data_IF_353524050575
#
_entry.id   IF_353524050575
#
_cell.length_a   1.000
_cell.length_b   1.000
_cell.length_c   1.000
_cell.angle_alpha   90.00
_cell.angle_beta   90.00
_cell.angle_gamma   90.00
#
_symmetry.space_group_name_H-M   'P 1'
#
loop_
_entity.id
_entity.type
_entity.pdbx_description
1 polymer ?
#
# COMPACT_ATOMS: atom_id res chain seq x y z
N UNK A 1 3.24 -6.81 -9.22
CA UNK A 1 4.31 -7.56 -8.16
C UNK A 1 5.83 -6.15 -8.01
N UNK A 2 6.18 -6.18 -6.34
CA UNK A 2 7.12 -5.13 -6.24
C UNK A 2 8.11 -6.27 -5.73
N UNK A 3 9.17 -5.81 -6.30
CA UNK A 3 10.45 -6.50 -5.50
C UNK A 3 11.37 -5.31 -5.10
N UNK A 4 11.92 -5.25 -3.83
CA UNK A 4 12.61 -4.45 -2.73
C UNK A 4 13.57 -4.55 -2.83
N UNK A 5 15.23 -4.76 -3.84
CA UNK A 5 16.02 -4.14 -3.35
C UNK A 5 16.61 -3.61 -2.47
N UNK A 6 17.03 -4.20 -1.25
CA UNK A 6 18.27 -3.17 -0.27
C UNK A 6 19.66 -2.83 -0.77
N UNK A 7 19.40 -4.21 -2.60
CA UNK A 7 21.00 -4.24 -2.96
C UNK A 7 21.52 -4.53 -4.23
N UNK A 8 21.98 -3.87 -5.04
CA UNK A 8 22.23 -3.94 -6.12
C UNK A 8 21.67 -5.31 -7.16
N UNK A 9 21.27 -5.11 -8.07
CA UNK A 9 20.90 -6.14 -9.43
C UNK A 9 22.16 -7.61 -9.47
N UNK A 10 23.44 -6.75 -9.16
CA UNK A 10 24.26 -7.90 -9.21
C UNK A 10 24.22 -8.65 -8.39
N UNK A 11 24.34 -8.42 -7.21
CA UNK A 11 24.75 -8.66 -6.07
C UNK A 11 23.21 -9.90 -5.69
N UNK A 12 21.91 -9.68 -6.30
CA UNK A 12 20.86 -10.42 -6.14
C UNK A 12 21.02 -11.02 -6.73
N UNK A 13 21.95 -11.67 -8.38
CA UNK A 13 21.61 -12.29 -9.37
C UNK A 13 23.08 -13.17 -8.65
N UNK A 14 23.78 -12.77 -7.92
CA UNK A 14 25.21 -13.57 -7.07
C UNK A 14 24.43 -14.61 -5.87
N UNK A 15 23.62 -14.06 -5.66
CA UNK A 15 22.77 -14.45 -4.20
C UNK A 15 21.85 -15.21 -4.92
N UNK A 16 21.70 -15.84 -6.14
CA UNK A 16 20.72 -16.70 -6.75
C UNK A 16 19.21 -16.60 -7.16
N UNK A 17 19.02 -15.20 -6.57
CA UNK A 17 17.96 -14.47 -7.32
C UNK A 17 17.43 -14.58 -9.29
N UNK A 18 17.30 -15.72 -9.42
CA UNK A 18 16.94 -15.63 -11.12
C UNK A 18 15.52 -14.60 -11.46
N UNK A 19 15.45 -13.89 -12.29
CA UNK A 19 14.63 -13.48 -13.25
C UNK A 19 13.22 -13.51 -13.17
N UNK A 20 13.68 -15.10 -13.70
CA UNK A 20 12.32 -16.17 -13.91
C UNK A 20 11.84 -16.42 -13.09
N UNK A 21 12.10 -16.77 -11.62
CA UNK A 21 11.45 -16.93 -10.35
C UNK A 21 10.31 -15.92 -9.66
N UNK A 22 10.97 -14.69 -10.92
CA UNK A 22 9.86 -13.40 -10.19
C UNK A 22 8.57 -13.43 -11.31
N UNK A 23 8.85 -14.10 -12.67
CA UNK A 23 8.29 -13.68 -13.96
C UNK A 23 6.93 -14.99 -13.33
N UNK A 24 6.12 -15.15 -12.45
CA UNK A 24 4.75 -15.78 -12.60
C UNK A 24 3.59 -15.56 -13.15
N UNK A 25 3.38 -16.26 -13.98
CA UNK A 25 1.86 -16.15 -15.11
C UNK A 25 2.20 -14.44 -15.40
N UNK A 26 1.02 -13.61 -15.46
CA UNK A 26 0.39 -12.80 -15.61
C UNK A 26 0.81 -10.90 -14.93
N UNK A 27 1.80 -11.71 -13.60
CA UNK A 27 1.89 -10.24 -12.86
C UNK A 27 3.16 -9.63 -13.66
N UNK A 28 2.83 -8.19 -13.30
CA UNK A 28 3.74 -7.15 -13.83
C UNK A 28 4.37 -7.37 -12.36
N UNK A 29 5.86 -7.22 -13.00
CA UNK A 29 7.22 -7.31 -11.97
C UNK A 29 7.88 -6.11 -12.16
N UNK A 30 8.02 -5.74 -11.26
CA UNK A 30 8.39 -4.22 -10.90
C UNK A 30 9.88 -3.81 -10.17
N UNK A 31 11.35 -3.71 -10.21
CA UNK A 31 12.29 -3.65 -9.17
C UNK A 31 12.99 -2.65 -8.25
N UNK A 32 12.90 -2.26 -7.47
CA UNK A 32 13.27 -0.79 -6.83
C UNK A 32 14.96 -1.62 -6.71
N UNK A 33 15.84 -0.12 -7.10
CA UNK A 33 17.08 -0.46 -6.83
C UNK A 33 17.61 0.78 -5.82
N UNK A 34 18.93 0.61 -5.15
CA UNK A 34 19.17 2.00 -4.56
C UNK A 34 20.22 3.14 -5.69
N UNK A 35 20.01 4.37 -5.37
CA UNK A 35 20.57 5.15 -6.71
C UNK A 35 19.71 5.65 -7.33
N UNK A 36 20.13 6.88 -8.43
CA UNK A 36 19.25 7.53 -9.16
C UNK A 36 18.85 6.99 -9.97
N UNK A 37 18.69 7.99 -11.61
CA UNK A 37 17.38 6.83 -12.12
C UNK A 37 18.98 6.61 -13.53
N UNK A 38 20.27 7.16 -13.38
CA UNK A 38 21.10 6.83 -14.53
C UNK A 38 22.00 5.75 -13.86
N UNK A 39 21.73 5.43 -12.55
CA UNK A 39 22.34 4.17 -11.67
C UNK A 39 21.80 3.21 -11.93
N UNK A 40 19.91 3.37 -11.84
CA UNK A 40 19.29 2.14 -11.82
C UNK A 40 19.07 1.99 -13.73
N UNK A 41 19.41 2.73 -14.38
CA UNK A 41 19.74 2.18 -15.90
C UNK A 41 20.72 1.38 -16.01
N UNK A 42 21.75 1.96 -15.70
CA UNK A 42 23.16 1.20 -15.91
C UNK A 42 23.24 -0.35 -15.50
N UNK A 43 22.40 -0.50 -13.66
CA UNK A 43 22.31 -1.47 -13.29
C UNK A 43 21.38 -2.51 -13.78
N UNK A 44 20.62 -2.09 -14.62
CA UNK A 44 19.77 -2.81 -15.53
C UNK A 44 20.32 -3.73 -16.30
N UNK A 45 20.74 -2.91 -17.25
CA UNK A 45 22.15 -2.70 -18.66
C UNK A 45 23.08 -4.06 -17.74
N UNK A 46 23.25 -3.71 -16.94
CA UNK A 46 24.97 -4.45 -16.86
C UNK A 46 24.57 -5.94 -16.08
N UNK A 47 23.41 -6.38 -15.56
CA UNK A 47 22.66 -7.31 -15.04
C UNK A 47 21.90 -8.06 -16.15
N UNK A 48 21.62 -7.41 -17.00
CA UNK A 48 20.83 -8.20 -18.45
C UNK A 48 19.30 -8.23 -17.81
N UNK A 49 18.76 -7.23 -16.66
CA UNK A 49 17.70 -7.55 -15.92
C UNK A 49 16.26 -7.02 -16.95
N UNK A 50 15.54 -8.55 -16.99
CA UNK A 50 14.53 -8.44 -17.79
C UNK A 50 13.18 -7.25 -17.44
N UNK A 51 12.91 -7.50 -15.96
CA UNK A 51 12.07 -6.38 -15.71
C UNK A 51 11.64 -4.92 -15.67
N UNK A 52 11.13 -4.56 -15.35
CA UNK A 52 10.92 -3.02 -15.20
C UNK A 52 12.19 -2.52 -13.98
N UNK A 53 12.97 -1.81 -13.95
CA UNK A 53 13.76 -1.12 -12.64
C UNK A 53 13.24 0.24 -11.96
N UNK A 54 13.30 0.72 -11.24
CA UNK A 54 13.00 1.75 -10.72
C UNK A 54 14.02 2.31 -9.97
N UNK A 55 14.57 3.51 -10.13
CA UNK A 55 15.24 4.01 -9.00
C UNK A 55 14.53 4.64 -7.26
N UNK A 56 15.24 3.65 -6.51
CA UNK A 56 14.52 4.30 -4.83
C UNK A 56 16.17 5.06 -4.50
N UNK A 57 16.23 6.28 -4.88
CA UNK A 57 17.25 7.25 -3.82
C UNK A 57 17.24 7.32 -2.37
N UNK A 58 17.88 7.05 -1.87
CA UNK A 58 18.41 7.36 -0.35
C UNK A 58 17.32 5.58 0.16
N UNK A 59 16.56 4.69 -0.65
CA UNK A 59 15.95 3.96 -0.31
C UNK A 59 14.80 3.84 0.55
N UNK A 60 14.06 4.80 0.14
CA UNK A 60 12.92 5.60 0.56
C UNK A 60 11.58 4.48 0.60
N UNK A 61 11.43 4.23 -0.19
CA UNK A 61 10.08 2.98 -0.48
C UNK A 61 10.61 1.96 -0.39
N UNK A 62 11.87 1.25 -0.29
CA UNK A 62 12.25 0.06 0.06
C UNK A 62 12.39 -0.01 1.67
N UNK A 63 12.99 1.26 2.51
CA UNK A 63 12.86 1.44 3.67
C UNK A 63 11.40 1.44 4.10
N UNK A 64 10.33 2.08 3.46
CA UNK A 64 8.79 2.15 4.01
C UNK A 64 8.12 1.30 4.37
N UNK A 65 8.46 0.16 3.08
CA UNK A 65 7.88 -1.43 2.91
C UNK A 65 8.79 -2.29 4.22
N UNK A 66 10.17 -1.89 4.58
CA UNK A 66 10.36 -2.94 5.47
C UNK A 66 9.65 -2.80 6.68
N UNK A 67 9.70 -1.31 6.97
CA UNK A 67 8.81 -0.77 8.17
C UNK A 67 7.42 -1.08 8.40
N UNK A 68 6.79 -1.34 7.05
CA UNK A 68 5.22 -1.28 7.34
C UNK A 68 5.29 -2.83 7.78
N UNK A 69 5.90 -3.78 6.93
CA UNK A 69 5.68 -5.36 6.50
C UNK A 69 6.66 -6.09 8.04
N UNK A 70 7.44 -5.51 8.77
CA UNK A 70 8.60 -5.79 8.92
C UNK A 70 9.61 -7.23 8.63
N UNK A 71 9.61 -6.88 7.26
CA UNK A 71 10.46 -7.66 6.49
C UNK A 71 11.80 -6.75 6.12
N UNK A 72 13.21 -7.29 6.72
CA UNK A 72 13.91 -6.33 6.06
C UNK A 72 14.13 -6.65 4.30
N UNK A 73 14.36 -5.75 4.00
CA UNK A 73 15.33 -6.24 2.08
C UNK A 73 16.54 -6.73 2.34
N UNK A 74 16.86 -7.04 1.09
CA UNK A 74 16.29 -7.82 0.21
C UNK A 74 14.55 -8.60 0.24
N UNK A 75 13.84 -7.92 -0.54
CA UNK A 75 12.57 -8.53 -0.06
C UNK A 75 11.02 -8.63 -1.32
N UNK A 76 10.45 -9.52 -1.29
CA UNK A 76 9.55 -9.68 -2.33
C UNK A 76 8.31 -9.82 -1.82
N UNK A 77 7.37 -8.74 -2.71
CA UNK A 77 6.32 -8.48 -2.33
C UNK A 77 5.61 -8.49 -3.39
N UNK A 78 3.93 -9.13 -3.27
CA UNK A 78 3.08 -9.56 -3.90
C UNK A 78 2.03 -8.78 -3.87
N UNK A 79 1.38 -7.61 -4.89
CA UNK A 79 0.35 -6.87 -4.76
C UNK A 79 -0.99 -7.62 -5.77
N UNK A 80 -2.13 -7.80 -4.88
CA UNK A 80 -3.25 -7.73 -5.72
C UNK A 80 -3.61 -6.58 -6.82
N UNK A 81 -4.72 -6.73 -7.67
CA UNK A 81 -5.01 -6.00 -8.68
C UNK A 81 -5.44 -4.69 -8.06
N UNK A 82 -5.85 -4.47 -6.64
CA UNK A 82 -6.39 -3.73 -6.18
C UNK A 82 -5.35 -3.08 -5.34
N UNK A 83 -3.74 -3.62 -5.65
CA UNK A 83 -2.63 -2.88 -4.80
C UNK A 83 -2.59 -3.01 -3.56
N UNK A 84 -3.44 -3.93 -2.80
CA UNK A 84 -3.21 -4.49 -1.53
C UNK A 84 -2.24 -5.93 -1.59
N UNK A 85 -1.31 -5.71 -0.41
CA UNK A 85 -0.79 -6.78 0.11
C UNK A 85 -1.14 -7.85 0.44
N UNK A 86 -0.86 -8.77 -0.45
CA UNK A 86 -0.96 -10.24 -0.34
C UNK A 86 0.30 -10.95 -0.06
N UNK A 87 1.03 -11.22 0.22
CA UNK A 87 2.23 -11.64 0.09
C UNK A 87 3.39 -10.50 0.07
N UNK A 88 4.06 -11.14 1.66
CA UNK A 88 5.78 -10.17 1.48
C UNK A 88 6.90 -11.23 2.17
N UNK A 89 8.00 -11.52 1.62
CA UNK A 89 8.80 -12.84 1.64
C UNK A 89 10.15 -11.88 2.03
N UNK A 90 11.43 -12.10 2.90
CA UNK A 90 12.23 -11.89 2.89
C UNK A 90 12.99 -13.07 2.42
N UNK A 91 14.72 -12.12 1.37
CA UNK A 91 15.47 -13.57 0.51
C UNK A 91 16.72 -13.86 1.44
N UNK A 92 16.74 -13.59 2.46
CA UNK A 92 17.51 -13.94 3.60
C UNK A 92 17.91 -15.02 3.47
N UNK A 93 18.79 -15.63 3.26
CA UNK A 93 19.09 -17.55 3.18
C UNK A 93 18.64 -17.73 1.63
N UNK A 94 18.70 -17.10 0.79
CA UNK A 94 18.08 -17.44 -0.55
C UNK A 94 16.83 -18.06 -1.26
N UNK A 95 17.16 -17.72 -2.63
CA UNK A 95 15.88 -17.47 -3.62
C UNK A 95 14.82 -19.29 -3.71
N UNK A 96 15.53 -19.96 -2.98
CA UNK A 96 14.72 -21.54 -3.18
C UNK A 96 13.03 -21.63 -2.80
N UNK A 97 12.23 -21.93 -3.26
CA UNK A 97 11.18 -22.07 -3.95
C UNK A 97 10.47 -20.65 -4.23
N UNK A 98 10.95 -19.92 -4.68
CA UNK A 98 10.44 -18.32 -4.36
C UNK A 98 9.46 -18.23 -5.75
N UNK A 99 9.51 -18.66 -6.78
CA UNK A 99 8.31 -19.18 -7.70
C UNK A 99 7.75 -19.90 -7.66
N UNK A 100 7.19 -20.84 -7.02
CA UNK A 100 6.22 -21.33 -6.42
C UNK A 100 5.05 -20.89 -5.11
N UNK A 101 6.35 -19.68 -4.18
CA UNK A 101 5.47 -19.00 -2.98
C UNK A 101 5.15 -17.78 -3.92
N UNK A 102 5.39 -17.29 -5.18
CA UNK A 102 4.93 -16.46 -5.64
C UNK A 102 3.58 -16.13 -6.20
N UNK A 103 3.79 -17.75 -7.21
CA UNK A 103 2.29 -18.45 -7.29
C UNK A 103 1.41 -18.65 -6.96
N UNK A 104 1.80 -19.00 -5.73
CA UNK A 104 0.25 -19.30 -4.67
C UNK A 104 -0.43 -17.57 -4.15
N UNK A 105 0.91 -16.95 -4.12
CA UNK A 105 -0.15 -15.39 -3.43
C UNK A 105 -0.78 -14.95 -4.61
N UNK A 106 -0.23 -15.09 -5.67
CA UNK A 106 -0.86 -14.92 -6.91
C UNK A 106 -2.26 -15.16 -7.14
N UNK A 107 -2.56 -16.72 -6.72
CA UNK A 107 -3.70 -17.40 -7.46
C UNK A 107 -4.46 -16.89 -5.73
N UNK A 108 -3.90 -16.57 -4.58
CA UNK A 108 -5.17 -16.16 -3.34
C UNK A 108 -5.32 -14.59 -3.87
N UNK A 109 -4.58 -13.53 -4.45
CA UNK A 109 -4.60 -12.31 -4.85
C UNK A 109 -5.50 -12.37 -5.97
N UNK A 110 -5.67 -13.39 -6.86
CA UNK A 110 -7.07 -13.37 -7.94
C UNK A 110 -8.48 -13.54 -7.58
N UNK A 111 -8.67 -12.45 -7.45
CA UNK A 111 -10.35 -11.88 -7.90
C UNK A 111 -10.80 -12.63 -8.65
N UNK A 112 -10.47 -13.74 -9.06
CA UNK A 112 -11.79 -15.33 -9.98
C UNK A 112 -12.90 -15.56 -9.42
N UNK A 113 -13.36 -14.19 -9.09
CA UNK A 113 -14.75 -14.26 -9.11
C UNK A 113 -15.22 -14.36 -10.78
N UNK A 114 -15.55 -15.89 -11.11
CA UNK A 114 -16.27 -16.31 -12.55
C UNK A 114 -17.54 -14.91 -12.04
N UNK A 115 -17.76 -14.07 -12.92
CA UNK A 115 -18.55 -12.88 -13.32
C UNK A 115 -20.31 -13.78 -13.10
N UNK A 116 -20.01 -13.70 -11.48
CA UNK A 116 -21.12 -14.19 -10.93
C UNK A 116 -22.15 -13.16 -11.08
N UNK A 117 -23.19 -13.06 -12.38
CA UNK A 117 -24.60 -12.75 -12.75
C UNK A 117 -25.18 -12.34 -11.41
N UNK A 118 -25.38 -11.12 -10.62
CA UNK A 118 -25.78 -11.11 -9.61
C UNK A 118 -27.36 -11.03 -9.69
N UNK A 119 -27.97 -12.67 -9.36
CA UNK A 119 -29.10 -12.37 -9.90
C UNK A 119 -29.72 -11.70 -8.67
N UNK A 120 -29.21 -11.74 -7.52
CA UNK A 120 -29.88 -10.60 -6.32
C UNK A 120 -28.84 -9.66 -5.84
N UNK A 121 -29.53 -8.31 -6.42
CA UNK A 121 -28.80 -7.08 -6.00
C UNK A 121 -29.06 -6.84 -4.73
N UNK A 122 -27.55 -6.46 -4.01
CA UNK A 122 -27.52 -6.51 -2.19
C UNK A 122 -28.58 -5.06 -1.98
N UNK A 123 -29.55 -5.21 -0.97
CA UNK A 123 -30.25 -4.05 -0.92
C UNK A 123 -29.36 -2.86 -1.09
N UNK A 124 -29.97 -1.90 -1.97
CA UNK A 124 -29.11 -0.49 -1.21
C UNK A 124 -29.41 -0.22 -0.42
N UNK A 125 -27.87 0.42 0.30
CA UNK A 125 -27.89 1.25 1.18
C UNK A 125 -28.41 2.45 1.14
N UNK A 126 -29.87 2.53 1.69
CA UNK A 126 -30.14 4.30 1.74
C UNK A 126 -30.08 4.69 3.10
N UNK A 127 -28.57 5.48 2.77
CA UNK A 127 -28.61 6.49 3.42
C UNK A 127 -29.32 7.46 4.10
N UNK A 128 -30.21 7.47 5.21
CA UNK A 128 -31.84 8.30 5.14
C UNK A 128 -31.62 9.50 5.10
N UNK A 129 -30.12 10.26 5.51
CA UNK A 129 -29.83 11.72 6.02
C UNK A 129 -28.50 11.96 4.85
N UNK A 130 -28.79 11.58 3.34
CA UNK A 130 -27.61 12.28 2.90
C UNK A 130 -27.53 14.07 2.85
N UNK A 131 -26.49 14.40 3.08
CA UNK A 131 -26.61 15.74 3.97
C UNK A 131 -26.88 16.38 2.02
N UNK A 132 -27.74 16.96 2.12
CA UNK A 132 -28.47 18.08 1.05
C UNK A 132 -26.91 19.40 0.70
N UNK A 133 -27.07 19.21 -0.55
CA UNK A 133 -26.07 20.62 -1.18
C UNK A 133 -26.14 21.81 -0.39
N UNK A 134 -27.15 22.25 0.38
CA UNK A 134 -27.04 23.19 1.34
C UNK A 134 -26.79 23.44 2.55
N UNK A 135 -27.21 21.51 3.28
CA UNK A 135 -26.52 21.50 4.61
C UNK A 135 -24.95 21.04 4.43
N UNK A 136 -24.59 21.14 3.07
CA UNK A 136 -22.81 20.79 2.73
C UNK A 136 -22.46 22.17 2.80
N UNK A 137 -22.92 23.28 2.11
CA UNK A 137 -22.76 24.17 2.12
C UNK A 137 -22.62 24.94 3.38
N UNK A 138 -24.10 25.05 3.95
CA UNK A 138 -23.54 25.55 5.55
C UNK A 138 -22.59 25.31 6.34
N UNK A 139 -22.16 23.44 6.37
CA UNK A 139 -21.58 22.73 7.22
C UNK A 139 -19.59 23.53 6.57
N UNK A 140 -19.60 23.61 5.55
CA UNK A 140 -18.54 24.79 4.96
C UNK A 140 -18.09 26.01 5.83
N UNK A 141 -19.43 26.45 5.41
CA UNK A 141 -19.48 27.91 5.75
C UNK A 141 -18.89 27.89 7.40
N UNK A 142 -19.50 26.89 8.05
CA UNK A 142 -19.62 26.97 9.58
C UNK A 142 -18.45 26.13 10.44
N UNK A 143 -17.01 25.73 9.16
CA UNK A 143 -16.17 25.32 9.57
C UNK A 143 -15.22 26.79 9.01
N UNK A 144 -15.60 27.42 8.14
CA UNK A 144 -14.31 28.33 8.04
C UNK A 144 -14.54 29.73 8.46
N UNK A 145 -15.94 29.69 9.29
CA UNK A 145 -16.66 31.17 9.55
C UNK A 145 -16.74 31.06 10.75
N UNK A 146 -17.19 30.22 11.48
CA UNK A 146 -17.70 29.64 13.22
C UNK A 146 -16.17 29.84 13.95
N UNK A 147 -16.84 30.13 15.45
CA UNK A 147 -16.05 30.16 16.00
C UNK A 147 -15.24 29.39 16.41
N UNK A 148 -14.09 28.91 16.90
CA UNK A 148 -13.05 28.07 16.91
C UNK A 148 -12.99 27.42 18.64
N UNK A 149 -13.39 26.74 19.44
CA UNK A 149 -13.03 26.53 20.48
C UNK A 149 -12.30 25.52 21.25
N UNK A 150 -10.84 25.98 21.29
CA UNK A 150 -10.37 24.68 21.57
C UNK A 150 -10.54 23.89 22.49
N UNK A 151 -10.66 22.52 22.55
CA UNK A 151 -10.99 22.03 23.16
C UNK A 151 -12.90 21.04 23.14
N UNK A 152 -13.61 21.98 21.92
CA UNK A 152 -15.10 21.71 22.23
C UNK A 152 -15.56 21.36 20.72
N UNK A 153 -16.38 20.17 20.44
CA UNK A 153 -17.07 19.77 19.70
C UNK A 153 -18.30 20.52 19.53
N UNK A 154 -18.69 21.91 18.57
CA UNK A 154 -20.25 22.20 18.04
C UNK A 154 -20.80 21.25 18.07
N UNK A 155 -21.70 21.07 18.57
CA UNK A 155 -23.11 19.83 18.58
C UNK A 155 -24.00 21.51 17.71
N UNK A 156 -24.76 21.48 16.80
CA UNK A 156 -25.49 22.17 16.34
C UNK A 156 -26.57 22.75 17.04
N UNK A 157 -27.22 24.35 16.58
CA UNK A 157 -27.52 25.16 17.06
C UNK A 157 -28.81 24.76 18.27
N UNK A 158 -29.39 23.46 18.35
CA UNK A 158 -30.37 22.83 19.09
C UNK A 158 -30.45 22.22 20.42
N UNK A 159 -28.74 21.88 20.50
CA UNK A 159 -27.71 21.90 21.63
C UNK A 159 -27.81 22.80 22.53
N UNK A 160 -28.07 23.21 23.67
CA UNK A 160 -28.07 24.31 24.87
C UNK A 160 -26.62 23.98 25.58
N UNK A 161 -25.10 23.72 24.13
CA UNK A 161 -24.30 23.54 25.31
C UNK A 161 -23.49 22.39 24.35
N UNK A 162 -22.10 22.84 24.24
CA UNK A 162 -21.32 22.17 23.57
C UNK A 162 -20.70 20.70 24.48
N UNK A 163 -20.24 19.92 24.11
CA UNK A 163 -19.76 18.49 24.72
C UNK A 163 -18.64 18.57 24.45
N UNK A 164 -18.53 19.04 26.30
CA UNK A 164 -16.12 18.64 26.30
C UNK A 164 -15.77 17.34 25.73
N UNK A 165 -15.02 17.99 25.10
CA UNK A 165 -13.79 16.68 24.70
C UNK A 165 -13.42 16.35 25.47
N UNK A 166 -13.36 15.05 26.24
CA UNK A 166 -12.32 14.04 27.52
C UNK A 166 -11.53 14.50 26.91
N UNK A 167 -10.03 15.21 27.32
CA UNK A 167 -9.03 15.55 26.58
C UNK A 167 -8.13 14.04 26.58
N UNK A 168 -8.64 12.90 27.05
CA UNK A 168 -7.90 11.47 27.38
C UNK A 168 -8.83 10.45 25.68
N UNK A 169 -10.02 10.62 25.28
CA UNK A 169 -10.47 9.89 24.56
C UNK A 169 -9.76 10.08 22.98
N UNK A 170 -8.86 10.75 22.69
CA UNK A 170 -8.63 10.52 21.05
C UNK A 170 -6.84 10.99 21.88
N UNK A 171 -6.63 10.25 22.32
CA UNK A 171 -4.83 10.12 22.29
C UNK A 171 -4.62 8.93 21.46
N UNK A 172 -4.12 9.39 20.13
CA UNK A 172 -3.46 8.57 19.32
C UNK A 172 -2.15 7.44 20.39
N UNK A 173 -2.95 5.99 20.81
CA UNK A 173 -1.52 5.01 20.94
C UNK A 173 -0.33 4.68 20.02
N UNK A 174 0.26 6.05 19.71
CA UNK A 174 1.60 5.80 19.30
C UNK A 174 2.51 5.01 20.21
N UNK A 175 2.62 3.89 20.23
CA UNK A 175 3.58 2.77 20.74
C UNK A 175 4.68 3.09 20.54
N UNK A 176 5.84 3.31 21.57
CA UNK A 176 7.53 3.98 21.45
C UNK A 176 7.92 2.26 21.44
#
# INVERSE_FOLDING_TARGET
MVFAGGRDLAALRAEGLEPDALAAGTAQVVTLVPGDTAQAAAQKETAGWPHRVLADPGAEITNGFAGLSGIAAPAVYVLDPNQRLVGARGLEGGAAGLGAWIADMLAQGGHGRAETIVQRAAPALLIPRALDPEDCDWLIGLWHNGERDDGTVAVGASAGGGVQVVPTTKRREDYY
#
